data_IF_830815230388
#
_entry.id   IF_830815230388
#
_cell.length_a   1.000
_cell.length_b   1.000
_cell.length_c   1.000
_cell.angle_alpha   90.00
_cell.angle_beta   90.00
_cell.angle_gamma   90.00
#
_symmetry.space_group_name_H-M   'P 1'
#
loop_
_entity.id
_entity.type
_entity.pdbx_description
1 polymer ?
#
# COMPACT_ATOMS: atom_id res chain seq x y z
N UNK A 1 -60.35 -22.07 -15.90
CA UNK A 1 -59.43 -22.11 -15.13
C UNK A 1 -58.09 -22.69 -15.57
N UNK A 2 -57.67 -23.34 -16.54
CA UNK A 2 -56.79 -24.15 -17.11
C UNK A 2 -55.70 -22.75 -17.94
N UNK A 3 -56.60 -21.94 -18.78
CA UNK A 3 -56.27 -20.82 -19.31
C UNK A 3 -54.98 -19.66 -18.87
N UNK A 4 -55.77 -19.60 -17.25
CA UNK A 4 -54.47 -18.73 -16.69
C UNK A 4 -53.60 -18.97 -16.05
N UNK A 5 -53.65 -20.85 -15.93
CA UNK A 5 -52.26 -21.44 -15.42
C UNK A 5 -51.33 -21.11 -16.73
N UNK A 6 -51.85 -21.36 -17.88
CA UNK A 6 -50.89 -21.88 -19.14
C UNK A 6 -50.21 -20.23 -19.54
N UNK A 7 -51.18 -19.24 -18.95
CA UNK A 7 -50.19 -17.65 -19.63
C UNK A 7 -49.59 -17.27 -18.31
N UNK A 8 -49.39 -17.86 -17.30
CA UNK A 8 -48.19 -18.07 -16.02
C UNK A 8 -47.52 -18.77 -16.59
N UNK A 9 -47.40 -20.19 -16.71
CA UNK A 9 -46.24 -20.41 -17.29
C UNK A 9 -45.21 -20.06 -18.11
N UNK A 10 -46.25 -19.67 -19.60
CA UNK A 10 -45.13 -18.89 -20.33
C UNK A 10 -44.97 -17.42 -19.55
N UNK A 11 -45.12 -17.13 -18.70
CA UNK A 11 -44.52 -16.09 -18.05
C UNK A 11 -43.38 -16.37 -17.83
N UNK A 12 -43.53 -17.35 -17.00
CA UNK A 12 -42.52 -17.63 -16.13
C UNK A 12 -41.21 -18.45 -16.79
N UNK A 13 -41.55 -19.20 -18.12
CA UNK A 13 -40.96 -18.96 -18.86
C UNK A 13 -40.07 -18.23 -19.42
N UNK A 14 -40.12 -17.11 -19.96
CA UNK A 14 -39.60 -16.14 -20.80
C UNK A 14 -39.01 -15.36 -19.36
N UNK A 15 -39.74 -15.44 -18.24
CA UNK A 15 -38.31 -14.62 -17.60
C UNK A 15 -37.03 -15.36 -17.02
N UNK A 16 -37.07 -16.68 -17.23
CA UNK A 16 -36.65 -17.58 -16.95
C UNK A 16 -35.19 -17.71 -18.10
N UNK A 17 -36.09 -16.99 -19.48
CA UNK A 17 -35.16 -17.26 -20.58
C UNK A 17 -34.18 -15.62 -20.44
N UNK A 18 -34.90 -14.61 -19.54
CA UNK A 18 -34.29 -13.15 -19.84
C UNK A 18 -33.36 -13.44 -18.56
N UNK A 19 -33.24 -14.07 -17.86
CA UNK A 19 -32.36 -13.99 -16.50
C UNK A 19 -31.20 -14.94 -16.85
N UNK A 20 -31.33 -16.10 -17.92
CA UNK A 20 -30.48 -16.55 -18.08
C UNK A 20 -29.25 -15.89 -19.36
N UNK A 21 -30.04 -14.86 -20.10
CA UNK A 21 -29.54 -14.23 -21.40
C UNK A 21 -28.20 -13.19 -20.47
N UNK A 22 -29.48 -12.57 -19.11
CA UNK A 22 -28.55 -11.45 -18.33
C UNK A 22 -27.33 -12.17 -17.53
N UNK A 23 -27.46 -13.36 -17.03
CA UNK A 23 -26.27 -14.07 -16.47
C UNK A 23 -25.37 -14.29 -17.30
N UNK A 24 -25.55 -15.26 -18.50
CA UNK A 24 -24.44 -14.92 -19.83
C UNK A 24 -23.77 -13.96 -20.03
N UNK A 25 -24.55 -12.32 -20.26
CA UNK A 25 -24.00 -11.38 -20.29
C UNK A 25 -23.39 -10.84 -19.34
N UNK A 26 -23.49 -10.97 -17.72
CA UNK A 26 -22.85 -10.68 -16.90
C UNK A 26 -21.64 -11.43 -16.46
N UNK A 27 -21.48 -12.88 -16.91
CA UNK A 27 -20.56 -13.81 -17.33
C UNK A 27 -19.88 -13.32 -17.64
N UNK A 28 -20.02 -12.86 -19.23
CA UNK A 28 -19.00 -12.13 -20.15
C UNK A 28 -18.34 -11.02 -20.00
N UNK A 29 -19.31 -9.95 -19.04
CA UNK A 29 -18.36 -8.76 -18.95
C UNK A 29 -17.46 -9.01 -17.79
N UNK A 30 -17.70 -9.91 -17.02
CA UNK A 30 -16.93 -10.25 -15.87
C UNK A 30 -15.49 -11.07 -16.33
N UNK A 31 -15.83 -12.17 -17.52
CA UNK A 31 -14.48 -12.84 -17.80
C UNK A 31 -13.70 -11.64 -18.58
N UNK A 32 -14.51 -10.83 -19.67
CA UNK A 32 -13.78 -9.36 -20.24
C UNK A 32 -12.73 -8.88 -19.34
N UNK A 33 -13.48 -7.79 -17.92
CA UNK A 33 -12.55 -7.64 -16.56
C UNK A 33 -11.40 -8.38 -16.19
N UNK A 34 -11.86 -9.58 -15.71
CA UNK A 34 -10.64 -10.28 -15.16
C UNK A 34 -9.47 -10.46 -16.52
N UNK A 35 -9.69 -10.62 -17.53
CA UNK A 35 -9.12 -10.30 -18.56
C UNK A 35 -7.86 -8.77 -18.47
N UNK A 36 -8.91 -8.02 -18.37
CA UNK A 36 -8.17 -6.87 -18.80
C UNK A 36 -7.20 -6.03 -17.67
N UNK A 37 -8.01 -6.97 -16.31
CA UNK A 37 -6.96 -6.45 -14.97
C UNK A 37 -5.70 -7.68 -15.10
N UNK A 38 -5.64 -9.26 -15.76
CA UNK A 38 -4.08 -9.59 -15.90
C UNK A 38 -3.71 -9.15 -16.18
N UNK A 39 -4.22 -8.18 -17.78
CA UNK A 39 -3.47 -7.46 -18.93
C UNK A 39 -2.46 -6.33 -17.94
N UNK A 40 -3.17 -5.84 -17.26
CA UNK A 40 -2.78 -4.24 -16.30
C UNK A 40 -2.02 -4.94 -15.12
N UNK A 41 -2.28 -6.35 -14.54
CA UNK A 41 -0.81 -6.76 -13.66
C UNK A 41 0.53 -7.16 -14.01
N UNK A 42 0.44 -7.95 -15.71
CA UNK A 42 1.31 -8.09 -16.30
C UNK A 42 2.12 -6.61 -17.07
N UNK A 43 1.44 -5.67 -17.22
CA UNK A 43 2.12 -3.91 -17.53
C UNK A 43 2.98 -3.56 -16.54
N UNK A 44 1.94 -3.64 -15.41
CA UNK A 44 2.74 -3.50 -14.03
C UNK A 44 4.03 -4.01 -13.82
N UNK A 45 4.27 -5.33 -13.96
CA UNK A 45 5.44 -6.63 -13.53
C UNK A 45 6.45 -5.88 -13.83
N UNK A 46 6.11 -5.99 -15.98
CA UNK A 46 6.96 -5.47 -16.14
C UNK A 46 8.34 -3.90 -16.19
N UNK A 47 7.02 -3.01 -15.93
CA UNK A 47 7.34 -1.48 -15.59
C UNK A 47 8.57 -1.75 -13.87
N UNK A 48 7.77 -2.64 -13.25
CA UNK A 48 8.57 -2.85 -11.75
C UNK A 48 9.82 -3.34 -12.38
N UNK A 49 9.97 -3.89 -13.24
CA UNK A 49 11.28 -5.10 -13.47
C UNK A 49 12.35 -3.97 -14.27
N UNK A 50 11.63 -3.07 -15.02
CA UNK A 50 12.57 -1.39 -15.55
C UNK A 50 13.37 -1.40 -14.45
N UNK A 51 12.21 -0.70 -13.93
CA UNK A 51 12.67 0.17 -12.70
C UNK A 51 13.84 -0.28 -11.36
N UNK A 52 13.64 -1.63 -11.36
CA UNK A 52 14.73 -2.23 -10.95
C UNK A 52 16.07 -2.09 -11.93
N UNK A 53 15.79 -2.91 -13.05
CA UNK A 53 17.40 -2.78 -14.04
C UNK A 53 17.74 -1.16 -13.87
N UNK A 54 17.30 -0.33 -14.10
CA UNK A 54 17.31 0.93 -14.11
C UNK A 54 18.10 1.84 -12.81
N UNK A 55 17.64 1.19 -11.45
CA UNK A 55 18.42 1.03 -9.98
C UNK A 55 19.78 0.64 -10.20
N UNK A 56 19.90 -0.83 -10.60
CA UNK A 56 21.22 -1.52 -10.92
C UNK A 56 21.78 -0.56 -11.47
N UNK A 57 21.52 -0.57 -12.27
CA UNK A 57 23.03 0.26 -13.02
C UNK A 57 22.80 1.73 -12.22
N UNK A 58 22.32 2.49 -11.79
CA UNK A 58 22.32 3.57 -11.13
C UNK A 58 23.51 3.72 -9.79
N UNK A 59 23.18 2.25 -9.15
CA UNK A 59 23.90 1.43 -7.99
C UNK A 59 25.17 0.80 -8.40
N UNK A 60 25.56 0.41 -10.08
CA UNK A 60 26.99 0.34 -10.60
C UNK A 60 28.05 1.71 -10.51
N UNK A 61 27.05 2.35 -11.35
CA UNK A 61 27.49 3.69 -11.61
C UNK A 61 28.39 4.51 -9.96
N UNK A 62 27.20 4.66 -9.22
CA UNK A 62 27.57 4.88 -7.76
C UNK A 62 29.10 4.24 -7.40
N UNK A 63 29.44 2.97 -7.12
CA UNK A 63 30.22 2.02 -7.30
C UNK A 63 31.72 2.27 -7.56
N UNK A 64 31.63 2.99 -9.18
CA UNK A 64 32.69 2.87 -9.69
C UNK A 64 32.75 4.17 -10.08
N UNK A 65 32.13 5.46 -9.31
CA UNK A 65 32.47 6.70 -8.67
C UNK A 65 33.56 6.68 -7.26
N UNK A 66 32.65 6.03 -6.29
CA UNK A 66 33.34 5.29 -5.38
C UNK A 66 34.96 5.03 -5.51
N UNK A 67 34.96 3.72 -6.19
CA UNK A 67 36.21 3.49 -6.78
C UNK A 67 37.68 4.24 -7.15
N UNK A 68 36.68 4.86 -7.82
CA UNK A 68 37.79 6.19 -8.64
C UNK A 68 38.10 6.82 -7.37
N UNK A 69 37.34 7.51 -6.77
CA UNK A 69 37.47 8.67 -5.65
C UNK A 69 38.50 7.98 -4.40
N UNK A 70 38.55 6.36 -4.16
CA UNK A 70 39.41 5.69 -3.35
C UNK A 70 40.59 6.04 -3.99
N UNK A 71 40.88 5.14 -4.87
CA UNK A 71 41.98 5.00 -6.10
C UNK A 71 42.67 7.05 -6.30
N UNK A 72 42.02 8.31 -6.15
CA UNK A 72 42.73 9.19 -6.48
C UNK A 72 42.96 8.88 -4.62
N UNK A 73 42.59 9.24 -3.95
CA UNK A 73 43.04 8.92 -2.44
C UNK A 73 44.23 8.73 -2.12
N UNK A 74 44.37 6.66 -2.23
CA UNK A 74 45.75 5.91 -2.05
C UNK A 74 46.61 6.61 -3.02
N UNK A 75 46.28 7.03 -4.36
CA UNK A 75 47.89 7.91 -5.48
C UNK A 75 48.08 8.70 -4.41
N UNK A 76 48.15 9.57 -3.49
CA UNK A 76 48.23 10.37 -2.81
C UNK A 76 48.92 11.53 -3.47
N UNK A 77 48.72 12.55 -3.15
CA UNK A 77 49.79 14.16 -3.65
C UNK A 77 50.79 13.80 -2.87
N UNK A 78 52.27 13.62 -3.77
CA UNK A 78 53.46 13.26 -3.66
C UNK A 78 53.84 14.44 -2.12
N UNK A 79 53.40 14.13 -1.33
CA UNK A 79 54.78 14.27 -0.07
C UNK A 79 55.90 14.90 -0.56
N UNK A 80 56.21 16.30 -0.50
CA UNK A 80 57.63 16.50 -0.49
C UNK A 80 58.25 16.06 0.83
N UNK A 81 59.31 14.92 0.73
CA UNK A 81 59.83 14.49 1.70
C UNK A 81 60.22 15.64 2.68
N UNK A 82 60.18 15.54 4.06
CA UNK A 82 60.26 16.36 4.84
C UNK A 82 61.70 15.88 5.39
N UNK A 83 63.02 16.82 5.01
CA UNK A 83 63.87 16.62 5.15
C UNK A 83 64.50 15.87 7.00
N UNK A 84 64.92 14.88 6.52
CA UNK A 84 65.60 13.76 7.27
C UNK A 84 65.69 14.50 8.83
N UNK A 85 65.50 14.33 9.85
CA UNK A 85 65.69 14.76 11.33
C UNK A 85 65.39 13.69 12.45
N UNK A 86 66.71 13.51 12.49
CA UNK A 86 67.54 12.32 13.20
C UNK A 86 66.39 11.85 14.40
N UNK A 87 66.13 10.57 14.78
CA UNK A 87 65.56 9.87 15.48
C UNK A 87 66.21 9.75 16.59
N UNK A 88 65.45 9.78 17.79
CA UNK A 88 65.83 9.74 19.19
C UNK A 88 64.43 9.34 19.54
N UNK A 89 65.00 7.44 19.91
CA UNK A 89 63.72 6.59 20.29
C UNK A 89 62.96 6.98 22.06
N UNK A 90 62.11 6.74 21.38
CA UNK A 90 61.55 6.52 23.35
C UNK A 90 60.10 5.10 22.49
N UNK A 91 60.69 4.36 23.17
CA UNK A 91 59.60 3.05 24.34
C UNK A 91 58.75 3.68 25.08
N UNK A 92 57.32 3.72 24.85
CA UNK A 92 56.83 3.07 26.05
C UNK A 92 55.63 2.74 25.17
N UNK A 93 54.96 1.25 25.53
CA UNK A 93 53.84 0.64 25.33
C UNK A 93 52.58 0.99 26.05
N UNK A 94 51.40 0.73 25.47
CA UNK A 94 50.08 0.63 26.33
C UNK A 94 49.22 -0.52 25.23
N UNK A 95 49.07 -1.65 26.23
CA UNK A 95 48.01 -2.34 26.50
C UNK A 95 46.62 -2.08 26.23
N UNK A 96 45.73 -3.11 25.79
CA UNK A 96 44.54 -2.83 25.72
C UNK A 96 43.33 -2.85 24.70
N UNK A 97 42.88 -3.91 24.21
CA UNK A 97 41.93 -4.14 23.66
C UNK A 97 40.81 -3.53 22.87
N UNK A 98 40.24 -4.16 21.85
CA UNK A 98 39.04 -4.02 20.75
C UNK A 98 38.76 -5.47 20.08
N UNK A 99 38.29 -6.30 20.41
CA UNK A 99 36.78 -6.66 20.32
C UNK A 99 36.32 -6.49 18.92
N UNK A 100 36.17 -7.88 18.55
CA UNK A 100 35.00 -8.28 17.98
C UNK A 100 34.29 -7.37 16.60
N UNK A 101 35.13 -7.70 15.40
CA UNK A 101 34.27 -7.65 14.57
C UNK A 101 34.45 -8.45 12.85
N UNK A 102 35.18 -9.95 12.98
CA UNK A 102 35.27 -10.64 11.81
C UNK A 102 34.17 -11.70 11.56
N UNK A 103 33.16 -11.42 11.06
CA UNK A 103 32.31 -12.77 10.80
C UNK A 103 30.88 -12.26 10.30
N UNK A 104 30.97 -11.11 9.06
CA UNK A 104 29.49 -11.43 8.72
C UNK A 104 30.13 -10.93 6.65
N UNK A 105 30.91 -12.24 6.09
CA UNK A 105 31.51 -12.18 4.73
C UNK A 105 31.33 -13.53 4.70
N UNK A 106 29.66 -14.34 4.72
CA UNK A 106 29.62 -15.58 4.13
C UNK A 106 28.36 -15.68 3.98
N UNK A 107 27.66 -15.33 3.12
CA UNK A 107 26.27 -15.57 2.80
C UNK A 107 26.32 -14.91 0.90
N UNK A 108 26.53 -15.70 0.42
CA UNK A 108 26.86 -16.18 -1.22
C UNK A 108 27.40 -16.88 -1.98
N UNK A 109 26.47 -18.54 -1.50
CA UNK A 109 26.30 -19.14 -2.56
C UNK A 109 24.79 -19.65 -2.68
N UNK A 110 24.59 -20.22 -4.02
CA UNK A 110 23.69 -21.59 -4.50
C UNK A 110 22.26 -20.57 -4.37
N UNK A 111 21.77 -20.37 -5.28
CA UNK A 111 20.66 -20.18 -5.77
C UNK A 111 20.99 -21.05 -7.68
N UNK A 112 20.89 -21.84 -7.27
CA UNK A 112 21.27 -23.29 -8.31
C UNK A 112 19.83 -22.73 -9.46
N UNK A 113 19.95 -22.11 -10.68
CA UNK A 113 18.99 -22.10 -11.52
C UNK A 113 19.04 -23.46 -12.20
N UNK A 114 17.53 -23.99 -11.66
CA UNK A 114 17.17 -24.79 -12.72
C UNK A 114 16.25 -24.53 -13.83
N UNK A 115 17.43 -24.35 -15.14
CA UNK A 115 16.43 -24.00 -16.18
C UNK A 115 15.39 -25.43 -16.40
N UNK A 116 14.51 -25.39 -16.70
CA UNK A 116 13.47 -26.78 -16.89
C UNK A 116 13.13 -26.23 -18.33
N UNK A 117 13.50 -27.12 -19.13
CA UNK A 117 13.74 -27.51 -20.17
C UNK A 117 12.24 -27.63 -21.08
N UNK A 118 11.26 -26.31 -21.70
CA UNK A 118 9.93 -26.63 -22.28
C UNK A 118 10.14 -27.73 -23.59
N UNK A 119 10.90 -28.89 -22.74
CA UNK A 119 9.98 -29.60 -24.30
C UNK A 119 8.74 -29.96 -24.43
N UNK A 120 8.28 -29.32 -26.15
CA UNK A 120 7.02 -29.02 -26.49
C UNK A 120 6.47 -30.96 -26.79
N UNK A 121 5.53 -31.02 -26.46
CA UNK A 121 4.41 -32.24 -26.99
C UNK A 121 2.99 -31.69 -27.40
N UNK A 122 2.76 -31.27 -28.39
CA UNK A 122 2.04 -31.03 -28.76
C UNK A 122 0.69 -32.27 -29.31
N UNK A 123 -0.70 -32.50 -29.55
CA UNK A 123 -1.79 -32.99 -29.65
C UNK A 123 -1.72 -34.38 -29.00
N UNK A 124 -2.94 -33.59 -27.91
CA UNK A 124 -4.28 -34.47 -28.39
C UNK A 124 -5.10 -34.07 -27.18
N UNK A 125 -6.15 -33.02 -27.99
CA UNK A 125 -7.34 -32.50 -27.42
C UNK A 125 -8.24 -33.63 -27.50
N UNK A 126 -8.22 -34.55 -26.37
CA UNK A 126 -9.45 -35.81 -26.53
C UNK A 126 -10.47 -35.06 -25.68
N UNK A 127 -11.77 -35.03 -26.47
CA UNK A 127 -12.84 -34.62 -25.85
C UNK A 127 -13.41 -35.04 -24.67
N UNK A 128 -12.81 -35.05 -23.15
CA UNK A 128 -13.33 -35.44 -22.08
C UNK A 128 -14.91 -35.31 -22.05
N UNK A 129 -15.70 -36.30 -22.40
CA UNK A 129 -17.13 -35.78 -21.70
C UNK A 129 -17.11 -35.15 -20.39
N UNK A 130 -17.86 -33.85 -20.40
CA UNK A 130 -17.95 -33.69 -18.87
C UNK A 130 -19.01 -33.96 -18.29
N UNK A 131 -18.58 -35.10 -17.49
CA UNK A 131 -19.85 -35.49 -16.34
C UNK A 131 -21.26 -34.32 -16.07
N UNK A 132 -21.80 -34.95 -16.00
CA UNK A 132 -23.01 -34.08 -15.79
C UNK A 132 -23.14 -34.07 -14.27
N UNK A 133 -22.13 -33.36 -13.88
CA UNK A 133 -22.33 -32.81 -12.46
C UNK A 133 -23.88 -32.65 -11.75
N UNK A 134 -24.99 -33.91 -11.76
CA UNK A 134 -25.89 -33.46 -10.54
C UNK A 134 -25.50 -32.87 -9.40
N UNK A 135 -26.27 -32.41 -9.04
CA UNK A 135 -26.13 -31.77 -7.57
C UNK A 135 -25.62 -32.59 -6.88
N UNK A 136 -24.00 -32.54 -6.67
CA UNK A 136 -23.72 -32.61 -5.16
C UNK A 136 -24.13 -31.99 -4.19
N UNK A 137 -25.27 -32.17 -3.97
CA UNK A 137 -25.33 -31.12 -2.23
C UNK A 137 -24.66 -30.95 -1.46
N UNK A 138 -23.85 -30.00 -1.52
CA UNK A 138 -22.68 -29.82 -0.92
C UNK A 138 -23.42 -29.90 0.59
N UNK A 139 -23.12 -30.05 1.65
CA UNK A 139 -23.70 -30.49 2.95
C UNK A 139 -23.47 -29.06 3.89
N UNK A 140 -24.66 -28.64 4.06
CA UNK A 140 -25.04 -27.67 4.88
C UNK A 140 -23.92 -27.38 5.95
N UNK A 141 -23.17 -28.01 6.29
CA UNK A 141 -21.82 -27.74 7.19
C UNK A 141 -20.07 -27.34 6.05
N UNK A 142 -20.34 -28.11 4.64
CA UNK A 142 -19.24 -27.21 4.07
C UNK A 142 -19.68 -25.82 3.67
N UNK A 143 -20.91 -25.47 3.32
CA UNK A 143 -21.86 -24.32 2.64
C UNK A 143 -21.27 -23.17 3.57
N UNK A 144 -21.83 -23.34 5.19
CA UNK A 144 -21.25 -22.91 5.95
C UNK A 144 -20.14 -22.67 6.41
N UNK A 145 -18.83 -23.84 5.97
CA UNK A 145 -17.67 -23.03 6.19
C UNK A 145 -17.02 -22.06 4.81
N UNK A 146 -17.27 -22.30 3.99
CA UNK A 146 -17.13 -21.87 2.58
C UNK A 146 -17.37 -20.13 3.21
N UNK A 147 -18.52 -20.07 3.49
CA UNK A 147 -19.33 -18.77 4.32
C UNK A 147 -18.16 -18.06 4.97
N UNK A 148 -18.11 -18.50 6.21
CA UNK A 148 -16.90 -18.46 6.94
C UNK A 148 -15.77 -17.56 6.15
N UNK A 149 -15.12 -18.98 5.29
CA UNK A 149 -13.91 -18.45 4.73
C UNK A 149 -14.26 -16.82 3.86
N UNK A 150 -15.01 -16.56 3.42
CA UNK A 150 -15.30 -15.74 2.02
C UNK A 150 -15.53 -14.66 3.35
N UNK A 151 -16.07 -14.16 4.61
CA UNK A 151 -16.44 -13.61 5.36
C UNK A 151 -14.99 -12.95 6.25
N UNK A 152 -14.31 -13.98 6.51
CA UNK A 152 -12.64 -13.67 6.72
C UNK A 152 -11.57 -13.22 5.83
N UNK A 153 -12.01 -13.61 4.86
CA UNK A 153 -10.99 -12.84 3.64
C UNK A 153 -11.58 -11.28 3.29
N UNK A 154 -13.00 -11.39 3.31
CA UNK A 154 -13.72 -9.70 3.64
C UNK A 154 -13.18 -8.96 4.50
N UNK A 155 -12.53 -9.64 5.68
CA UNK A 155 -12.41 -8.91 6.85
C UNK A 155 -11.00 -8.75 6.27
N UNK A 156 -10.48 -9.44 6.25
CA UNK A 156 -9.03 -9.02 6.09
C UNK A 156 -8.51 -8.16 4.78
N UNK A 157 -9.17 -8.06 3.63
CA UNK A 157 -9.57 -7.33 2.39
C UNK A 157 -9.69 -6.10 3.17
N UNK A 158 -10.60 -5.88 3.79
CA UNK A 158 -10.94 -4.11 4.43
C UNK A 158 -9.85 -4.07 5.62
N UNK A 159 -9.15 -4.93 6.33
CA UNK A 159 -8.05 -4.42 7.44
C UNK A 159 -6.64 -3.88 6.10
N UNK A 160 -6.55 -4.17 5.16
CA UNK A 160 -5.61 -4.25 4.33
C UNK A 160 -5.76 -2.79 3.52
N UNK A 161 -7.09 -2.53 3.24
CA UNK A 161 -7.79 -1.15 2.56
C UNK A 161 -7.07 0.26 3.43
N UNK A 162 -7.63 -0.12 5.14
CA UNK A 162 -7.49 0.71 6.14
C UNK A 162 -5.70 0.95 6.40
N UNK A 163 -4.81 -0.36 6.27
CA UNK A 163 -3.46 -0.13 7.00
C UNK A 163 -2.95 0.81 5.26
N UNK A 164 -3.74 0.50 4.29
CA UNK A 164 -3.35 1.03 3.08
C UNK A 164 -3.81 2.57 3.01
N UNK A 165 -4.86 3.08 3.60
CA UNK A 165 -4.89 4.31 3.63
C UNK A 165 -4.36 4.92 4.72
N UNK A 166 -4.55 4.24 6.40
CA UNK A 166 -2.93 5.25 6.72
C UNK A 166 -1.95 5.36 6.85
N UNK A 167 -1.15 4.19 6.21
CA UNK A 167 0.31 4.59 5.19
C UNK A 167 0.28 5.81 4.33
N UNK A 168 -0.91 5.64 3.42
CA UNK A 168 -1.25 7.11 2.16
C UNK A 168 -1.57 8.45 3.14
N UNK A 169 -1.69 8.52 4.69
CA UNK A 169 -2.09 9.96 5.15
C UNK A 169 -0.85 9.89 6.51
N UNK A 170 -0.33 9.21 6.16
CA UNK A 170 1.64 9.14 7.27
C UNK A 170 1.90 10.12 5.71
N UNK A 171 2.45 9.49 4.45
CA UNK A 171 3.43 10.23 3.56
C UNK A 171 2.57 11.53 2.95
N UNK A 172 1.07 11.99 3.46
CA UNK A 172 0.83 13.70 3.09
C UNK A 172 1.21 14.18 4.18
N UNK A 173 0.96 13.18 5.58
CA UNK A 173 1.66 13.87 6.81
C UNK A 173 2.87 14.54 6.59
N UNK A 174 3.83 13.73 6.14
CA UNK A 174 5.12 14.09 6.26
C UNK A 174 5.58 15.06 4.82
N UNK A 175 5.22 14.83 3.49
CA UNK A 175 4.95 15.86 2.78
C UNK A 175 4.81 17.15 3.44
N UNK A 176 4.00 17.57 3.62
CA UNK A 176 3.00 18.33 4.72
C UNK A 176 4.13 19.63 5.64
N UNK A 177 4.72 18.85 6.20
CA UNK A 177 5.13 18.60 7.04
C UNK A 177 6.94 19.61 6.30
N UNK A 178 7.45 18.54 5.63
CA UNK A 178 9.14 18.85 5.10
C UNK A 178 8.17 20.13 4.13
N UNK A 179 7.12 19.75 3.27
CA UNK A 179 6.99 21.41 2.31
C UNK A 179 6.65 22.48 3.23
N UNK A 180 6.03 22.49 4.70
CA UNK A 180 6.03 23.92 5.68
C UNK A 180 7.24 24.39 5.93
N UNK A 181 8.22 23.26 6.19
CA UNK A 181 10.09 23.27 6.99
C UNK A 181 10.47 24.16 5.53
N UNK A 182 10.48 23.93 4.52
CA UNK A 182 11.72 24.32 3.61
C UNK A 182 10.61 25.43 2.75
N UNK A 183 9.82 25.82 3.36
CA UNK A 183 8.51 27.08 2.73
C UNK A 183 8.58 26.76 1.52
N UNK A 184 8.13 25.62 1.12
CA UNK A 184 7.74 25.75 -0.61
C UNK A 184 5.93 25.37 -0.31
N UNK A 185 5.52 26.50 -0.82
CA UNK A 185 4.15 27.16 -0.97
C UNK A 185 3.67 25.65 -1.75
N UNK A 186 4.06 25.75 -3.40
CA UNK A 186 2.93 24.68 -3.73
C UNK A 186 2.86 23.39 -3.55
N UNK A 187 4.10 22.50 -2.84
CA UNK A 187 4.29 21.61 -2.53
C UNK A 187 3.12 21.33 -0.89
N UNK A 188 3.04 22.40 -0.42
CA UNK A 188 2.07 22.37 0.41
C UNK A 188 0.75 22.45 0.20
N UNK A 189 0.50 23.09 -0.57
CA UNK A 189 -0.57 23.49 -1.52
C UNK A 189 -1.48 21.99 -2.09
N UNK A 190 -0.62 21.49 -2.40
CA UNK A 190 -0.93 20.01 -3.41
C UNK A 190 -1.61 19.22 -1.93
N UNK A 191 -0.60 19.25 -0.96
CA UNK A 191 -0.44 17.59 -0.07
C UNK A 191 -2.05 18.18 0.73
N UNK A 192 -2.30 19.66 1.03
CA UNK A 192 -3.53 20.35 1.56
C UNK A 192 -4.66 20.01 0.31
N UNK A 193 -4.52 19.66 -0.48
CA UNK A 193 -5.65 19.16 -1.93
C UNK A 193 -5.77 18.33 -1.48
N UNK A 194 -4.82 17.19 -1.83
CA UNK A 194 -4.94 15.67 -1.41
C UNK A 194 -5.87 14.97 0.00
N UNK A 195 -5.25 15.93 1.07
CA UNK A 195 -5.61 15.83 2.30
C UNK A 195 -7.64 16.44 2.05
N UNK A 196 -7.85 17.42 1.13
CA UNK A 196 -9.40 17.76 0.93
C UNK A 196 -10.24 16.75 0.38
N UNK A 197 -9.45 16.57 -0.64
CA UNK A 197 -10.07 15.17 -1.14
C UNK A 197 -10.75 13.86 -0.90
N UNK A 198 -9.61 13.49 0.33
CA UNK A 198 -9.76 12.16 1.04
C UNK A 198 -10.80 12.03 1.87
N UNK A 199 -11.90 11.09 1.63
CA UNK A 199 -12.83 10.75 2.81
C UNK A 199 -12.08 9.90 3.87
N UNK A 200 -11.66 11.21 5.37
CA UNK A 200 -11.16 10.14 6.38
C UNK A 200 -12.13 10.04 7.17
N UNK A 201 -11.83 8.91 7.77
CA UNK A 201 -12.72 7.84 8.92
C UNK A 201 -12.49 8.47 10.16
N UNK A 202 -13.38 8.22 11.17
CA UNK A 202 -13.03 8.59 12.64
C UNK A 202 -12.03 7.88 12.88
N UNK A 203 -11.87 6.55 12.88
CA UNK A 203 -10.36 5.46 13.10
C UNK A 203 -9.05 6.18 12.77
N UNK A 204 -9.76 6.57 11.74
CA UNK A 204 -7.96 6.82 10.33
C UNK A 204 -7.72 8.15 11.16
N UNK A 205 -8.59 9.14 11.71
CA UNK A 205 -8.01 10.90 12.81
C UNK A 205 -7.59 10.49 14.15
N UNK A 206 -7.85 9.29 15.11
CA UNK A 206 -7.79 8.64 16.05
C UNK A 206 -6.53 8.00 15.84
N UNK A 207 -6.40 6.97 14.67
CA UNK A 207 -4.86 6.39 14.75
C UNK A 207 -3.85 7.10 14.23
N UNK A 208 -3.87 7.52 13.12
CA UNK A 208 -2.65 8.67 12.60
C UNK A 208 -2.70 10.37 13.20
N UNK A 209 -3.53 10.61 14.25
CA UNK A 209 -3.85 11.73 14.54
C UNK A 209 -2.93 13.00 13.47
N UNK A 210 -3.68 12.78 12.37
CA UNK A 210 -3.24 14.05 11.37
C UNK A 210 -4.17 15.33 11.84
N UNK A 211 -5.25 15.14 12.62
CA UNK A 211 -5.35 16.73 12.91
C UNK A 211 -4.85 17.57 13.89
N UNK A 212 -4.04 16.83 14.73
CA UNK A 212 -3.57 17.70 15.49
C UNK A 212 -1.86 17.96 14.68
N UNK A 213 -1.51 17.22 13.85
CA UNK A 213 -0.81 18.06 12.95
C UNK A 213 -0.81 19.16 12.19
N UNK A 214 -2.03 18.59 11.07
CA UNK A 214 -2.47 20.00 10.59
C UNK A 214 -2.71 21.06 11.32
N UNK A 215 -3.08 20.98 12.68
CA UNK A 215 -3.28 22.07 13.40
C UNK A 215 -2.29 22.73 13.90
N UNK A 216 -1.05 21.94 13.95
CA UNK A 216 0.17 22.73 14.22
C UNK A 216 0.92 23.11 12.90
N UNK A 217 0.59 23.25 11.60
CA UNK A 217 1.26 23.21 10.65
C UNK A 217 0.61 24.06 10.00
N UNK A 218 -0.64 24.87 10.59
CA UNK A 218 -1.76 25.91 10.67
C UNK A 218 -1.22 27.18 11.00
N UNK A 219 -0.57 26.58 12.05
CA UNK A 219 -0.30 27.53 13.04
C UNK A 219 0.98 28.61 12.85
N UNK A 220 2.02 27.59 12.13
CA UNK A 220 3.14 27.84 11.53
C UNK A 220 2.97 28.65 9.79
N UNK A 221 2.08 28.48 9.08
CA UNK A 221 1.01 28.64 7.93
C UNK A 221 0.70 30.06 7.69
N UNK A 222 0.63 30.48 9.48
CA UNK A 222 -0.96 31.84 9.48
C UNK A 222 0.03 32.40 8.99
N UNK A 223 1.32 32.88 9.18
CA UNK A 223 1.88 34.11 8.48
C UNK A 223 2.72 34.10 7.37
N UNK A 224 3.05 33.02 6.86
CA UNK A 224 3.47 33.04 5.67
C UNK A 224 2.86 33.18 4.55
N UNK A 225 1.27 32.26 4.39
CA UNK A 225 0.24 31.39 3.68
C UNK A 225 -0.90 31.54 4.24
N UNK A 226 -1.71 32.36 4.98
CA UNK A 226 -3.08 32.70 5.40
C UNK A 226 -4.34 31.97 4.66
N UNK A 227 -3.94 31.77 3.63
CA UNK A 227 -4.71 30.77 2.21
C UNK A 227 -5.01 29.51 2.79
N UNK A 228 -3.76 29.07 2.79
CA UNK A 228 -3.50 27.33 3.45
C UNK A 228 -4.17 27.70 4.90
N UNK A 229 -3.60 28.40 5.70
CA UNK A 229 -3.91 28.10 6.95
C UNK A 229 -5.58 28.21 6.96
N UNK A 230 -6.20 29.01 6.30
CA UNK A 230 -7.61 28.65 6.34
C UNK A 230 -8.19 27.80 5.74
N UNK A 231 -7.73 27.08 4.92
CA UNK A 231 -7.91 25.97 4.05
C UNK A 231 -7.66 24.53 5.82
N UNK A 232 -6.91 24.45 6.03
CA UNK A 232 -6.06 24.09 7.29
C UNK A 232 -7.52 24.39 8.30
N UNK A 233 -7.98 25.17 8.47
CA UNK A 233 -9.02 25.20 9.57
C UNK A 233 -10.29 24.73 8.80
N UNK A 234 -10.88 24.54 7.80
CA UNK A 234 -11.69 24.31 7.22
C UNK A 234 -11.76 22.43 7.41
N UNK A 235 -10.44 21.94 6.77
CA UNK A 235 -10.42 20.55 7.28
C UNK A 235 -10.65 20.06 8.83
N UNK A 236 -10.08 20.42 9.65
CA UNK A 236 -10.30 20.36 11.02
C UNK A 236 -11.40 20.45 11.37
N UNK A 237 -12.47 21.39 10.92
CA UNK A 237 -14.13 21.76 11.33
C UNK A 237 -14.72 20.58 10.48
N UNK A 238 -14.27 19.81 9.78
CA UNK A 238 -15.10 18.90 8.73
C UNK A 238 -14.61 17.73 9.80
N UNK A 239 -13.20 17.42 9.95
CA UNK A 239 -12.65 16.27 11.09
C UNK A 239 -13.15 16.09 12.37
N UNK A 240 -13.56 17.59 13.24
CA UNK A 240 -13.96 17.60 14.21
C UNK A 240 -15.70 17.55 13.83
N UNK A 241 -16.48 17.09 13.16
CA UNK A 241 -18.38 17.07 12.93
C UNK A 241 -18.14 15.40 12.93
N UNK A 242 -16.98 14.37 12.45
CA UNK A 242 -16.43 13.05 11.67
C UNK A 242 -16.50 13.05 12.98
N UNK A 243 -15.78 13.21 14.33
CA UNK A 243 -15.72 13.12 15.98
C UNK A 243 -16.43 12.95 16.40
N UNK A 244 -17.57 14.14 15.70
CA UNK A 244 -18.53 14.25 17.34
C UNK A 244 -20.54 13.28 16.55
N UNK A 245 -19.98 13.04 15.15
CA UNK A 245 -21.54 12.82 14.84
C UNK A 245 -21.57 11.48 14.66
N UNK A 246 -20.65 10.35 15.62
CA UNK A 246 -20.72 9.37 15.67
C UNK A 246 -22.04 9.01 17.09
N UNK A 247 -22.97 7.95 16.74
CA UNK A 247 -24.16 8.36 17.59
C UNK A 247 -23.82 6.97 18.92
N UNK A 248 -23.07 7.78 20.09
CA UNK A 248 -22.80 7.22 20.87
C UNK A 248 -23.55 5.71 21.71
N UNK A 249 -23.63 4.14 21.52
CA UNK A 249 -24.65 4.08 21.78
C UNK A 249 -24.14 3.56 23.96
N UNK A 250 -24.69 4.91 24.52
CA UNK A 250 -25.34 5.29 25.65
C UNK A 250 -24.76 6.48 26.38
N UNK A 251 -26.22 7.17 26.29
CA UNK A 251 -26.74 8.31 27.33
C UNK A 251 -27.53 8.71 27.14
N UNK A 252 -28.88 8.24 26.74
CA UNK A 252 -30.07 8.22 26.88
C UNK A 252 -30.54 7.81 28.35
N UNK A 253 -30.25 8.80 29.34
CA UNK A 253 -30.55 8.20 31.00
C UNK A 253 -30.38 10.04 31.43
N UNK A 254 -31.40 10.46 31.79
CA UNK A 254 -31.79 11.18 32.42
C UNK A 254 -30.98 12.99 32.81
N UNK A 255 -31.24 14.01 32.32
CA UNK A 255 -30.93 15.37 32.31
C UNK A 255 -32.62 15.95 32.34
N UNK A 256 -33.65 15.36 32.32
CA UNK A 256 -34.95 16.39 32.69
C UNK A 256 -34.95 16.76 34.37
N UNK A 257 -33.97 17.94 34.49
CA UNK A 257 -35.57 18.68 34.79
C UNK A 257 -35.87 18.72 36.45
N UNK A 258 -35.81 19.18 37.05
CA UNK A 258 -36.24 20.06 38.09
C UNK A 258 -35.88 20.81 39.03
N UNK A 259 -35.57 22.13 38.97
CA UNK A 259 -35.23 23.71 40.06
C UNK A 259 -36.07 24.68 39.38
N UNK A 260 -36.82 24.72 39.99
CA UNK A 260 -37.85 26.65 39.89
C UNK A 260 -39.16 26.25 40.83
N UNK A 261 -39.38 26.44 42.44
CA UNK A 261 -40.35 27.21 42.62
C UNK A 261 -40.09 26.63 43.90
#
# INVERSE_FOLDING_TARGET
MEDQWMKRALRAEKELEMEKKWRKEEVGWFKQRVAELIKENADIKADTARIIDEKEMENEEQKEQINAFIKIFEQGPPYPRPATVKEEEREEGEDGGRKEREEEAERKDTVKEEEMDEGGDEAHLQQVDQPVLEGVDMSEDMQERLARMREEMAKDEEKNLFALRQSSLEQLKNQLQTAVENRDKEKATRAIEELELDIISRELLETTRIGVDVNKWRKAMKEMWPALSKRCRGLIEKWQKVMKTSPSPARNLGSGIDGAE
#
